data_IF_069057520910
#
_entry.id   IF_069057520910
#
_cell.length_a   1.000
_cell.length_b   1.000
_cell.length_c   1.000
_cell.angle_alpha   90.00
_cell.angle_beta   90.00
_cell.angle_gamma   90.00
#
_symmetry.space_group_name_H-M   'P 1'
#
loop_
_entity.id
_entity.type
_entity.pdbx_description
1 polymer ?
#
# COMPACT_ATOMS: atom_id res chain seq x y z
N UNK A 1 11.89 2.98 11.45
CA UNK A 1 12.48 4.20 11.84
C UNK A 1 13.26 4.11 12.81
N UNK A 2 14.62 4.67 12.76
CA UNK A 2 15.65 4.63 13.96
C UNK A 2 15.30 5.39 14.98
N UNK A 3 15.45 5.10 16.57
CA UNK A 3 15.37 6.44 17.41
C UNK A 3 16.17 7.13 16.68
N UNK A 4 15.72 8.45 17.33
CA UNK A 4 16.07 9.44 17.15
C UNK A 4 17.56 10.18 18.26
N UNK A 5 18.77 9.68 17.67
CA UNK A 5 19.86 9.57 18.26
C UNK A 5 20.44 11.20 19.00
N UNK A 6 19.44 12.22 19.41
CA UNK A 6 19.68 13.19 19.37
C UNK A 6 18.76 13.80 20.94
N UNK A 7 18.15 13.25 21.51
CA UNK A 7 17.59 13.08 22.77
C UNK A 7 16.59 14.34 22.48
N UNK A 8 16.10 14.83 21.80
CA UNK A 8 15.03 15.31 21.61
C UNK A 8 13.60 15.07 20.92
N UNK A 9 12.91 14.34 22.07
CA UNK A 9 11.95 13.37 22.06
C UNK A 9 11.13 13.67 21.04
N UNK A 10 10.88 14.15 20.16
CA UNK A 10 9.85 14.74 18.78
C UNK A 10 10.08 13.35 17.56
N UNK A 11 9.15 12.31 17.97
CA UNK A 11 8.75 11.45 16.37
C UNK A 11 8.27 12.23 15.28
N UNK A 12 9.41 12.25 14.12
CA UNK A 12 9.75 12.25 13.03
C UNK A 12 8.14 11.70 11.86
N UNK A 13 7.43 12.33 11.37
CA UNK A 13 6.28 11.37 10.80
C UNK A 13 6.60 10.67 10.06
N UNK A 14 6.45 9.30 10.02
CA UNK A 14 6.82 8.24 9.30
C UNK A 14 5.58 8.13 8.06
N UNK A 15 6.17 7.71 7.21
CA UNK A 15 5.16 7.38 5.83
C UNK A 15 5.35 5.87 5.44
N UNK A 16 4.44 5.20 5.24
CA UNK A 16 4.33 3.82 4.33
C UNK A 16 4.13 4.06 2.84
N UNK A 17 4.85 4.19 2.12
CA UNK A 17 5.49 4.29 0.74
C UNK A 17 4.96 3.23 0.03
N UNK A 18 3.70 3.07 -1.04
CA UNK A 18 3.38 2.22 -1.85
C UNK A 18 3.60 2.23 -2.83
N UNK A 19 3.72 1.29 -4.23
CA UNK A 19 4.39 1.59 -5.34
C UNK A 19 3.88 0.28 -5.95
N UNK A 20 3.20 0.58 -7.15
CA UNK A 20 2.97 -0.21 -8.33
C UNK A 20 3.43 -0.60 -9.33
N UNK A 21 4.16 -1.44 -9.89
CA UNK A 21 4.89 -1.69 -10.81
C UNK A 21 4.22 -2.87 -11.56
N UNK A 22 5.01 -3.04 -13.44
CA UNK A 22 4.60 -3.68 -13.89
C UNK A 22 5.65 -3.54 -14.85
N UNK A 23 6.17 -5.16 -15.34
CA UNK A 23 7.38 -4.77 -16.51
C UNK A 23 8.62 -3.98 -16.07
N UNK A 24 8.73 -3.69 -15.25
CA UNK A 24 10.13 -2.59 -14.62
C UNK A 24 9.68 -0.97 -14.99
N UNK A 25 8.24 -0.63 -14.98
CA UNK A 25 7.87 0.42 -15.02
C UNK A 25 6.97 0.39 -14.03
N UNK A 26 6.99 1.92 -13.31
CA UNK A 26 6.48 2.43 -11.70
C UNK A 26 4.87 3.29 -12.74
N UNK A 27 4.16 2.46 -11.97
CA UNK A 27 2.86 2.62 -12.89
C UNK A 27 1.55 3.63 -11.55
N UNK A 28 2.38 3.59 -10.73
CA UNK A 28 1.16 4.41 -9.52
C UNK A 28 2.12 4.44 -8.19
N UNK A 29 2.05 5.06 -7.24
CA UNK A 29 2.50 5.15 -5.74
C UNK A 29 1.39 5.90 -4.76
N UNK A 30 1.43 5.78 -3.58
CA UNK A 30 1.10 6.10 -2.98
C UNK A 30 1.69 6.38 -0.79
N UNK A 31 1.15 8.25 -0.56
CA UNK A 31 2.02 7.71 1.14
C UNK A 31 1.15 7.82 1.57
N UNK A 32 1.23 6.91 2.78
CA UNK A 32 0.32 6.52 3.75
C UNK A 32 0.74 6.89 5.45
N UNK A 33 0.22 7.58 5.96
CA UNK A 33 0.65 7.25 7.65
C UNK A 33 0.47 6.36 8.34
N UNK A 34 -0.12 5.39 7.43
CA UNK A 34 -0.23 3.86 8.17
C UNK A 34 0.73 3.37 8.49
N UNK A 35 1.02 2.76 9.77
CA UNK A 35 2.22 2.19 10.18
C UNK A 35 2.71 0.47 9.39
N UNK A 36 1.51 0.31 9.25
CA UNK A 36 1.46 -1.65 8.37
C UNK A 36 0.85 -1.20 6.71
N UNK A 37 1.16 -1.96 6.19
CA UNK A 37 0.37 -2.11 5.07
C UNK A 37 -1.24 -2.84 4.57
N UNK A 38 -1.17 -3.47 6.13
CA UNK A 38 -2.76 -3.98 5.64
C UNK A 38 -3.82 -2.82 5.37
N UNK A 39 -3.67 -2.11 5.96
CA UNK A 39 -4.83 -0.53 5.53
C UNK A 39 -4.30 0.28 4.44
N UNK A 40 -3.12 -0.04 3.50
CA UNK A 40 -2.86 0.51 2.77
C UNK A 40 -3.61 0.13 1.26
N UNK A 41 -3.84 -1.21 1.65
CA UNK A 41 -4.23 -1.69 -0.29
C UNK A 41 -5.29 -0.98 -1.00
N UNK A 42 -6.61 -1.25 0.09
CA UNK A 42 -7.66 -1.19 -0.68
C UNK A 42 -7.78 0.47 -1.09
N UNK A 43 -7.08 1.63 -0.37
CA UNK A 43 -6.86 3.11 -0.34
C UNK A 43 -6.52 3.06 -1.59
N UNK A 44 -5.02 2.73 -1.79
CA UNK A 44 -4.03 2.62 -3.01
C UNK A 44 -4.80 1.76 -4.10
N UNK A 45 -5.57 1.10 -4.47
CA UNK A 45 -6.19 -0.10 -5.40
C UNK A 45 -7.23 1.14 -6.01
N UNK A 46 -7.80 1.86 -4.99
CA UNK A 46 -8.88 2.64 -5.29
C UNK A 46 -8.58 3.72 -6.16
N UNK A 47 -7.00 3.72 -5.95
CA UNK A 47 -6.80 5.59 -6.37
C UNK A 47 -5.55 5.53 -7.61
N UNK A 48 -5.76 3.83 -8.13
CA UNK A 48 -4.76 3.19 -9.60
C UNK A 48 -5.88 3.10 -10.25
N UNK A 49 -6.14 4.33 -11.17
CA UNK A 49 -6.42 4.54 -11.95
C UNK A 49 -5.87 3.75 -13.95
N UNK A 50 -4.96 2.88 -13.19
CA UNK A 50 -4.58 2.16 -14.52
C UNK A 50 -5.13 0.44 -13.97
N UNK A 51 -5.94 0.03 -12.53
CA UNK A 51 -5.66 -0.80 -12.17
C UNK A 51 -6.66 -1.98 -13.38
N UNK A 52 -7.44 -1.38 -13.93
CA UNK A 52 -8.78 -2.15 -15.09
C UNK A 52 -7.64 -3.03 -16.06
N UNK A 53 -6.73 -2.51 -16.28
CA UNK A 53 -5.45 -3.20 -17.56
C UNK A 53 -5.39 -4.08 -17.15
N UNK A 54 -4.93 -4.65 -16.20
CA UNK A 54 -4.53 -6.09 -14.90
C UNK A 54 -5.55 -6.67 -15.03
N UNK A 55 -5.07 -7.83 -14.84
CA UNK A 55 -5.89 -9.05 -14.30
C UNK A 55 -5.30 -9.64 -12.80
N UNK A 56 -4.20 -9.23 -12.18
CA UNK A 56 -4.02 -9.75 -11.38
C UNK A 56 -3.23 -8.87 -10.49
N UNK A 57 -3.53 -9.50 -8.91
CA UNK A 57 -3.35 -8.18 -7.90
C UNK A 57 -1.98 -9.00 -7.33
N UNK A 58 -0.91 -8.60 -7.38
CA UNK A 58 0.22 -9.72 -6.61
C UNK A 58 0.44 -8.43 -5.75
N UNK A 59 0.60 -8.97 -4.25
CA UNK A 59 1.28 -8.17 -3.43
C UNK A 59 1.55 -8.96 -2.37
N UNK A 60 2.69 -8.44 -1.13
CA UNK A 60 3.40 -9.09 0.05
C UNK A 60 2.09 -10.05 0.57
N UNK A 61 2.94 -10.46 2.02
CA UNK A 61 1.98 -11.20 2.68
C UNK A 61 1.03 -10.03 3.74
N UNK A 62 2.01 -8.63 4.23
CA UNK A 62 1.88 -7.66 5.22
C UNK A 62 0.39 -7.22 4.54
N UNK A 63 -0.14 -7.73 3.31
CA UNK A 63 -1.39 -6.82 2.96
C UNK A 63 -2.35 -7.97 3.26
N UNK A 64 -1.88 -9.16 3.54
CA UNK A 64 -3.04 -10.10 4.18
C UNK A 64 -4.16 -9.84 5.32
N UNK A 65 -5.58 -9.83 4.91
CA UNK A 65 -6.04 -9.79 5.95
C UNK A 65 -7.53 -10.43 5.16
N UNK A 66 -8.51 -10.84 5.69
CA UNK A 66 -9.90 -11.08 5.36
C UNK A 66 -10.46 -10.05 4.34
N UNK A 67 -10.62 -8.24 5.46
CA UNK A 67 -11.32 -7.06 4.62
C UNK A 67 -10.95 -7.05 2.85
N UNK A 68 -9.15 -6.95 3.28
CA UNK A 68 -8.43 -7.06 1.61
C UNK A 68 -8.57 -7.86 0.76
N UNK A 69 -8.92 -9.38 1.22
CA UNK A 69 -9.64 -9.86 0.12
C UNK A 69 -10.67 -10.28 -0.30
N UNK A 70 -11.51 -9.68 1.23
CA UNK A 70 -12.94 -9.60 0.62
C UNK A 70 -13.34 -8.43 -0.53
N UNK A 71 -12.78 -7.23 -0.59
CA UNK A 71 -12.24 -6.43 -1.31
C UNK A 71 -11.91 -6.51 -2.70
N UNK A 72 -11.05 -7.15 -2.69
CA UNK A 72 -10.46 -7.87 -3.86
C UNK A 72 -11.38 -8.42 -4.46
N UNK A 73 -12.30 -9.63 -4.07
CA UNK A 73 -12.78 -10.73 -4.64
C UNK A 73 -14.08 -9.84 -5.42
N UNK A 74 -14.91 -8.88 -3.74
CA UNK A 74 -16.01 -8.05 -4.27
C UNK A 74 -16.42 -7.02 -5.37
N UNK A 75 -15.35 -6.14 -5.11
CA UNK A 75 -15.28 -4.87 -5.21
C UNK A 75 -14.21 -4.35 -6.97
N UNK A 76 -13.07 -5.14 -6.50
CA UNK A 76 -12.02 -4.76 -7.72
C UNK A 76 -12.35 -6.72 -8.79
N UNK A 77 -12.67 -7.21 -8.48
CA UNK A 77 -13.05 -7.95 -9.44
C UNK A 77 -11.69 -9.16 -9.65
N UNK A 78 -10.77 -9.12 -8.80
CA UNK A 78 -9.64 -9.25 -9.61
C UNK A 78 -9.12 -11.55 -8.62
#
# INVERSE_FOLDING_TARGET
>A
MKEDPMMNRELKPGYNLQIATHKQFVLDYGLFSNPTDTRTLVPFLTQFHALDFFEHIVADAGYGSEYNYTMILDRFEK
#
